data_IF_151657980212
#
_entry.id   IF_151657980212
#
_cell.length_a   1.000
_cell.length_b   1.000
_cell.length_c   1.000
_cell.angle_alpha   90.00
_cell.angle_beta   90.00
_cell.angle_gamma   90.00
#
_symmetry.space_group_name_H-M   'P 1'
#
loop_
_entity.id
_entity.type
_entity.pdbx_description
1 polymer ?
#
# COMPACT_ATOMS: atom_id res chain seq x y z
N UNK A 1 -7.75 14.15 -22.59
CA UNK A 1 -7.47 14.97 -21.39
C UNK A 1 -7.42 16.58 -21.40
N UNK A 2 -8.28 16.91 -21.00
CA UNK A 2 -8.31 18.80 -21.26
C UNK A 2 -7.91 19.02 -19.84
N UNK A 3 -6.28 19.74 -20.25
CA UNK A 3 -5.85 20.06 -19.04
C UNK A 3 -6.02 21.06 -18.44
N UNK A 4 -6.73 22.17 -19.40
CA UNK A 4 -7.42 23.81 -18.80
C UNK A 4 -8.40 23.57 -17.83
N UNK A 5 -9.11 22.63 -17.42
CA UNK A 5 -10.54 22.53 -16.50
C UNK A 5 -10.16 22.47 -15.38
N UNK A 6 -10.79 23.42 -14.64
CA UNK A 6 -11.04 24.17 -13.30
C UNK A 6 -12.78 22.98 -12.92
N UNK A 7 -12.13 21.93 -11.47
CA UNK A 7 -12.92 21.57 -11.15
C UNK A 7 -13.38 22.46 -10.12
N UNK A 8 -14.48 21.87 -9.58
CA UNK A 8 -14.87 22.40 -8.17
C UNK A 8 -13.75 22.19 -6.78
N UNK A 9 -14.21 22.89 -5.74
CA UNK A 9 -13.26 22.41 -4.38
C UNK A 9 -13.69 21.04 -3.57
N UNK A 10 -14.60 20.53 -3.83
CA UNK A 10 -14.88 19.28 -3.56
C UNK A 10 -14.81 18.23 -4.55
N UNK A 11 -14.88 18.27 -5.86
CA UNK A 11 -14.41 17.64 -7.09
C UNK A 11 -13.13 17.32 -6.60
N UNK A 12 -12.16 18.34 -6.66
CA UNK A 12 -10.75 18.56 -6.68
C UNK A 12 -10.39 17.40 -5.32
N UNK A 13 -10.74 18.06 -3.83
CA UNK A 13 -10.77 16.82 -3.19
C UNK A 13 -11.34 15.40 -3.50
N UNK A 14 -12.08 15.14 -3.68
CA UNK A 14 -12.37 13.78 -4.39
C UNK A 14 -11.33 13.09 -5.47
N UNK A 15 -10.83 13.84 -6.35
CA UNK A 15 -9.60 13.58 -7.28
C UNK A 15 -8.29 13.34 -6.61
N UNK A 16 -8.51 13.82 -5.57
CA UNK A 16 -6.66 14.24 -4.78
C UNK A 16 -6.80 12.66 -4.10
N UNK A 17 -7.75 12.24 -3.71
CA UNK A 17 -7.69 10.81 -3.02
C UNK A 17 -8.34 9.89 -4.01
N UNK A 18 -8.59 9.87 -5.26
CA UNK A 18 -8.96 8.71 -6.35
C UNK A 18 -7.53 9.08 -6.65
N UNK A 19 -6.67 9.92 -7.13
CA UNK A 19 -5.19 10.07 -7.81
C UNK A 19 -4.28 9.38 -6.78
N UNK A 20 -4.24 9.22 -5.29
CA UNK A 20 -3.55 8.81 -4.50
C UNK A 20 -4.02 7.34 -4.04
N UNK A 21 -4.99 6.59 -4.65
CA UNK A 21 -5.75 5.71 -5.00
C UNK A 21 -6.32 5.42 -3.93
N UNK A 22 -7.14 5.87 -3.02
CA UNK A 22 -8.27 5.75 -1.94
C UNK A 22 -9.52 4.83 -3.41
N UNK A 23 -9.70 4.00 -2.36
CA UNK A 23 -11.25 3.15 -2.96
C UNK A 23 -12.46 4.79 -2.79
N UNK A 24 -13.42 3.90 -4.18
CA UNK A 24 -14.31 4.85 -4.03
C UNK A 24 -15.32 4.46 -3.04
N UNK A 25 -15.36 3.72 -2.14
CA UNK A 25 -15.96 3.14 -0.89
C UNK A 25 -15.29 3.74 0.38
N UNK A 26 -13.98 3.72 0.40
CA UNK A 26 -12.86 4.65 1.64
C UNK A 26 -13.00 6.08 0.99
N UNK A 27 -13.28 6.71 0.65
CA UNK A 27 -13.52 8.20 -0.23
C UNK A 27 -14.91 9.34 0.91
N UNK A 28 -15.47 8.45 1.41
CA UNK A 28 -16.32 8.81 2.22
C UNK A 28 -16.20 9.66 3.66
N UNK A 29 -15.24 8.46 3.79
CA UNK A 29 -14.60 8.34 5.46
C UNK A 29 -13.33 9.05 5.59
N UNK A 30 -12.59 9.28 4.68
CA UNK A 30 -11.15 10.07 4.52
C UNK A 30 -11.47 11.45 3.84
N UNK A 31 -12.47 11.70 3.41
CA UNK A 31 -13.34 13.59 3.05
C UNK A 31 -13.57 13.66 4.91
N UNK A 32 -12.81 15.13 4.71
CA UNK A 32 -13.11 16.01 5.85
C UNK A 32 -14.74 16.43 6.19
N UNK A 33 -15.05 16.24 7.04
CA UNK A 33 -16.58 16.52 7.89
C UNK A 33 -16.82 17.98 7.87
N UNK A 34 -17.66 18.65 6.94
CA UNK A 34 -17.56 19.86 7.89
C UNK A 34 -18.61 19.81 9.34
N UNK A 35 -18.29 20.80 9.79
CA UNK A 35 -18.67 21.36 11.11
C UNK A 35 -20.48 21.37 10.90
N UNK A 36 -21.64 20.54 11.51
CA UNK A 36 -22.87 20.31 11.34
C UNK A 36 -23.24 19.61 9.93
N UNK A 37 -22.05 18.79 9.26
CA UNK A 37 -23.11 18.05 8.39
C UNK A 37 -22.27 16.32 9.06
N UNK A 38 -23.30 15.44 8.40
CA UNK A 38 -23.10 14.06 8.57
C UNK A 38 -21.85 13.65 7.27
N UNK A 39 -21.51 12.67 7.62
CA UNK A 39 -20.53 11.61 6.46
C UNK A 39 -21.04 11.73 5.06
N UNK A 40 -21.02 12.24 3.71
CA UNK A 40 -21.08 12.01 2.23
C UNK A 40 -21.62 10.81 2.01
N UNK A 41 -23.00 10.45 1.57
CA UNK A 41 -23.35 9.02 0.94
C UNK A 41 -22.24 8.15 -0.49
N UNK A 42 -21.94 7.72 -0.06
CA UNK A 42 -21.24 6.84 -1.23
C UNK A 42 -22.00 6.82 -2.51
N UNK A 43 -23.06 6.90 -2.70
CA UNK A 43 -23.51 7.48 -4.06
C UNK A 43 -23.50 8.83 -4.32
N UNK A 44 -23.20 9.54 -3.79
CA UNK A 44 -23.01 11.05 -4.01
C UNK A 44 -21.45 11.38 -4.50
N UNK A 45 -20.77 10.60 -3.39
CA UNK A 45 -19.09 10.43 -4.55
C UNK A 45 -19.47 9.67 -5.53
N UNK A 46 -19.67 8.56 -5.85
CA UNK A 46 -19.81 8.35 -7.17
C UNK A 46 -20.23 9.50 -8.09
N UNK A 47 -21.68 9.84 -8.25
CA UNK A 47 -22.18 11.21 -8.58
C UNK A 47 -21.12 12.22 -9.24
N UNK A 48 -20.62 12.41 -8.11
CA UNK A 48 -19.00 13.84 -7.97
C UNK A 48 -18.00 12.78 -9.19
N UNK A 49 -17.68 11.84 -8.79
CA UNK A 49 -16.67 11.30 -9.84
C UNK A 49 -17.21 10.74 -11.40
N UNK A 50 -18.32 11.18 -11.63
CA UNK A 50 -18.94 10.53 -12.88
C UNK A 50 -18.86 11.63 -13.41
N UNK A 51 -19.19 13.20 -12.94
CA UNK A 51 -19.43 14.53 -13.33
C UNK A 51 -17.91 14.77 -13.36
N UNK A 52 -16.67 14.60 -12.95
CA UNK A 52 -15.51 14.75 -12.67
C UNK A 52 -14.49 13.81 -14.29
N UNK A 53 -15.47 12.74 -14.40
CA UNK A 53 -14.96 11.96 -15.62
C UNK A 53 -15.36 12.85 -16.59
N UNK A 54 -16.51 13.03 -16.75
CA UNK A 54 -17.55 14.10 -17.88
C UNK A 54 -16.63 15.23 -18.07
N UNK A 55 -16.17 15.94 -17.27
CA UNK A 55 -15.81 17.35 -17.28
C UNK A 55 -14.16 17.58 -17.55
N UNK A 56 -13.38 16.07 -17.52
CA UNK A 56 -12.16 15.76 -18.11
C UNK A 56 -11.85 15.11 -19.42
N UNK A 57 -13.38 14.69 -19.34
CA UNK A 57 -13.49 13.89 -21.01
C UNK A 57 -12.51 12.46 -20.78
N UNK A 58 -12.38 11.53 -19.56
CA UNK A 58 -11.59 10.58 -19.60
C UNK A 58 -12.87 9.60 -19.08
N UNK A 59 -12.47 8.31 -19.18
CA UNK A 59 -13.07 6.84 -18.63
C UNK A 59 -12.07 6.21 -17.62
N UNK A 60 -10.75 6.40 -17.41
CA UNK A 60 -10.12 5.47 -16.63
C UNK A 60 -9.49 6.40 -15.49
N UNK A 61 -9.57 4.93 -14.35
CA UNK A 61 -8.94 5.67 -13.10
C UNK A 61 -7.38 6.16 -13.57
N UNK A 62 -6.53 5.40 -13.73
CA UNK A 62 -5.14 5.81 -14.30
C UNK A 62 -5.12 6.84 -14.83
N UNK A 63 -6.20 7.46 -15.60
CA UNK A 63 -5.66 8.45 -16.51
C UNK A 63 -6.24 9.74 -16.33
N UNK A 64 -7.11 9.81 -14.72
CA UNK A 64 -7.55 10.66 -13.79
C UNK A 64 -6.46 11.08 -12.84
N UNK A 65 -5.75 9.90 -12.17
CA UNK A 65 -4.54 9.99 -11.60
C UNK A 65 -3.24 10.64 -12.34
N UNK A 66 -3.08 10.08 -13.11
CA UNK A 66 -2.21 11.21 -14.07
C UNK A 66 -2.62 12.81 -14.80
N UNK A 67 -4.00 12.58 -14.53
CA UNK A 67 -3.98 14.25 -14.98
C UNK A 67 -3.82 15.00 -13.59
N UNK A 68 -4.27 14.48 -12.18
CA UNK A 68 -4.25 15.03 -10.99
C UNK A 68 -2.40 15.60 -10.91
N UNK A 69 -2.03 14.16 -10.96
CA UNK A 69 -0.08 14.77 -11.00
C UNK A 69 0.21 15.66 -11.77
N UNK A 70 0.02 15.52 -13.17
CA UNK A 70 0.54 16.57 -13.83
C UNK A 70 -0.19 18.02 -13.63
N UNK A 71 -1.32 18.42 -13.42
CA UNK A 71 -1.81 19.35 -12.47
C UNK A 71 -1.05 19.71 -11.48
N UNK A 72 -1.25 19.07 -10.35
CA UNK A 72 -0.75 19.76 -9.12
C UNK A 72 1.02 19.53 -9.15
N UNK A 73 1.80 18.91 -9.60
CA UNK A 73 2.96 18.47 -9.29
C UNK A 73 3.62 19.49 -10.61
N UNK A 74 2.87 19.84 -11.19
CA UNK A 74 3.78 20.76 -12.24
C UNK A 74 4.76 20.28 -13.51
N UNK A 75 4.28 19.04 -13.21
CA UNK A 75 5.40 18.01 -14.06
C UNK A 75 4.86 18.09 -15.84
N UNK A 76 5.87 18.93 -16.20
CA UNK A 76 5.06 19.08 -17.08
C UNK A 76 5.00 17.62 -18.19
N UNK A 77 4.03 17.58 -19.20
CA UNK A 77 4.17 16.15 -20.11
C UNK A 77 5.79 16.44 -20.49
N UNK A 78 6.28 16.92 -20.98
CA UNK A 78 7.63 17.16 -21.65
C UNK A 78 9.05 16.92 -20.61
N UNK A 79 8.54 16.08 -19.64
CA UNK A 79 9.73 16.10 -18.41
C UNK A 79 10.66 15.35 -19.27
N UNK A 80 11.53 15.34 -19.54
CA UNK A 80 12.66 14.43 -20.12
C UNK A 80 12.78 13.28 -19.34
N UNK A 81 12.79 12.24 -20.51
CA UNK A 81 12.60 10.61 -19.89
C UNK A 81 13.54 10.37 -18.71
N UNK A 82 14.50 11.02 -18.48
CA UNK A 82 15.75 11.25 -17.40
C UNK A 82 15.07 11.42 -16.27
N UNK A 83 14.19 12.34 -16.03
CA UNK A 83 13.23 12.83 -14.73
C UNK A 83 12.75 11.73 -14.20
N UNK A 84 11.85 11.10 -15.31
CA UNK A 84 11.29 9.76 -14.60
C UNK A 84 12.07 8.40 -14.31
N UNK A 85 13.07 8.68 -15.11
CA UNK A 85 14.16 7.41 -14.75
C UNK A 85 14.91 7.76 -13.43
N UNK A 86 15.20 9.37 -12.99
CA UNK A 86 15.99 9.18 -11.73
C UNK A 86 14.92 8.96 -10.65
N UNK A 87 13.58 9.88 -10.75
CA UNK A 87 12.70 9.48 -9.78
C UNK A 87 12.32 7.92 -9.31
N UNK A 88 12.01 7.31 -10.38
CA UNK A 88 12.12 5.52 -10.38
C UNK A 88 13.54 5.17 -9.48
N UNK A 89 14.63 5.02 -9.95
CA UNK A 89 15.93 4.70 -9.14
C UNK A 89 15.80 5.17 -7.79
N UNK A 90 15.13 6.45 -8.20
CA UNK A 90 15.64 6.83 -6.42
C UNK A 90 14.11 6.18 -5.31
N UNK A 91 13.04 5.81 -6.27
CA UNK A 91 12.28 4.86 -5.47
C UNK A 91 12.70 3.61 -5.49
N UNK A 92 13.15 3.13 -5.98
CA UNK A 92 13.95 1.61 -6.17
C UNK A 92 14.77 1.77 -4.91
N UNK A 93 15.68 2.35 -4.81
CA UNK A 93 16.75 2.70 -3.80
C UNK A 93 16.24 2.91 -2.35
N UNK A 94 15.13 3.29 -2.37
CA UNK A 94 14.34 3.32 -0.97
C UNK A 94 13.61 1.96 -0.62
N UNK A 95 13.21 1.53 -1.42
CA UNK A 95 12.01 0.28 -1.20
C UNK A 95 12.73 -1.11 -0.92
N UNK A 96 14.26 -1.33 -1.81
CA UNK A 96 15.07 -2.45 -1.71
C UNK A 96 15.55 -2.22 -0.04
N UNK A 97 16.19 -1.68 0.21
CA UNK A 97 16.99 -1.57 1.94
C UNK A 97 15.30 -2.23 2.67
N UNK A 98 14.26 -1.76 2.45
CA UNK A 98 13.10 -1.86 2.98
C UNK A 98 12.73 -3.42 3.33
N UNK A 99 12.59 -3.79 1.63
CA UNK A 99 12.38 -5.18 1.30
C UNK A 99 13.33 -6.57 2.06
N UNK A 100 14.54 -6.03 1.55
CA UNK A 100 15.49 -6.79 2.83
C UNK A 100 15.77 -6.76 3.74
N UNK A 101 16.12 -5.78 4.58
CA UNK A 101 15.75 -5.59 5.85
C UNK A 101 14.12 -7.27 6.17
N UNK A 102 12.95 -6.77 5.93
CA UNK A 102 11.46 -7.77 6.39
C UNK A 102 12.46 -8.70 5.82
N UNK A 103 13.04 -8.93 4.78
CA UNK A 103 13.73 -10.70 3.85
C UNK A 103 14.66 -11.13 5.22
N UNK A 104 14.73 -10.35 5.80
CA UNK A 104 16.13 -11.02 6.77
C UNK A 104 15.45 -11.49 8.08
N UNK A 105 14.25 -10.68 8.09
CA UNK A 105 13.51 -10.77 9.39
C UNK A 105 12.60 -12.44 9.11
N UNK A 106 12.31 -12.76 8.11
CA UNK A 106 11.88 -14.13 7.78
C UNK A 106 12.84 -15.10 7.75
N UNK A 107 13.77 -14.73 7.30
CA UNK A 107 15.28 -15.98 6.49
C UNK A 107 16.05 -15.45 8.36
N UNK A 108 15.48 -15.80 9.31
CA UNK A 108 16.37 -15.88 10.26
C UNK A 108 16.47 -17.75 10.12
N UNK A 109 17.89 -17.76 9.81
CA UNK A 109 18.69 -19.10 10.14
C UNK A 109 18.33 -19.25 11.14
N UNK A 110 17.75 -21.09 11.38
CA UNK A 110 17.46 -21.48 13.00
C UNK A 110 18.96 -22.16 12.91
N UNK A 111 19.39 -21.06 13.57
CA UNK A 111 21.17 -21.68 14.41
C UNK A 111 20.76 -22.78 15.31
N UNK A 112 21.55 -23.64 14.94
CA UNK A 112 21.81 -25.04 15.70
C UNK A 112 20.99 -25.77 16.36
N UNK A 113 20.41 -26.46 15.61
CA UNK A 113 20.63 -28.01 16.88
C UNK A 113 20.86 -27.74 18.22
N UNK A 114 19.60 -27.83 18.75
CA UNK A 114 19.33 -28.30 20.07
C UNK A 114 18.50 -29.74 20.05
N UNK A 115 19.30 -30.48 18.95
CA UNK A 115 18.73 -32.34 18.89
C UNK A 115 19.97 -32.62 19.88
N UNK A 116 19.74 -32.29 21.02
CA UNK A 116 20.47 -33.44 22.14
C UNK A 116 19.66 -33.09 23.64
N UNK A 117 18.73 -33.78 24.10
CA UNK A 117 18.35 -34.08 25.21
C UNK A 117 17.39 -35.09 25.98
N UNK A 118 16.69 -35.71 24.35
CA UNK A 118 15.21 -36.75 24.64
C UNK A 118 16.07 -38.12 24.95
N UNK A 119 17.71 -38.05 24.83
CA UNK A 119 17.69 -39.87 24.81
C UNK A 119 18.37 -39.63 26.38
N UNK A 120 18.36 -38.76 27.34
CA UNK A 120 18.65 -39.00 28.48
C UNK A 120 17.54 -40.10 29.36
N UNK A 121 16.38 -39.89 29.46
CA UNK A 121 15.43 -40.37 30.00
C UNK A 121 14.98 -41.23 30.04
N UNK A 122 15.18 -42.02 28.52
CA UNK A 122 14.95 -43.31 28.39
C UNK A 122 15.75 -44.32 28.86
N UNK A 123 17.19 -44.02 29.00
CA UNK A 123 18.52 -45.09 29.58
C UNK A 123 18.32 -45.43 31.09
N UNK A 124 17.73 -44.50 31.83
CA UNK A 124 17.69 -44.85 33.27
C UNK A 124 16.33 -45.31 33.53
N UNK A 125 15.73 -45.90 32.63
CA UNK A 125 14.42 -46.23 33.26
C UNK A 125 15.15 -47.94 32.68
N UNK A 126 15.56 -48.27 31.99
CA UNK A 126 15.92 -49.55 31.91
C UNK A 126 17.47 -50.56 32.68
N UNK A 127 17.21 -49.89 33.49
CA UNK A 127 18.69 -50.47 34.56
C UNK A 127 17.96 -51.17 35.40
N UNK A 128 16.66 -50.49 36.20
CA UNK A 128 16.12 -50.95 37.17
C UNK A 128 15.37 -52.23 37.12
N UNK A 129 14.72 -52.46 35.87
CA UNK A 129 14.01 -53.99 35.76
C UNK A 129 14.66 -54.73 35.31
N UNK A 130 16.25 -54.88 35.34
CA UNK A 130 16.95 -55.71 35.13
C UNK A 130 17.86 -56.59 36.66
N UNK A 131 17.43 -56.06 37.48
CA UNK A 131 18.35 -56.25 38.73
C UNK A 131 17.56 -56.73 39.60
N UNK A 132 15.97 -57.04 39.56
CA UNK A 132 15.03 -58.08 40.44
C UNK A 132 14.93 -59.46 39.66
N UNK A 133 15.76 -59.86 38.77
CA UNK A 133 15.64 -60.94 38.62
C UNK A 133 17.01 -61.84 38.34
N UNK A 134 17.40 -61.53 39.49
CA UNK A 134 18.51 -62.42 40.37
C UNK A 134 18.57 -62.97 41.66
#
# INVERSE_FOLDING_TARGET
MNTTVKLTKREEQIAELLAWGAAKKEVPDLLPVKPGRGPIAIRTVENIIRNIYEKLGIQKVNELSAWYFVTHFSVPASLNPLKKRIISILLLLIIIPSEVANLGYFLRPSSSARIIKVARIRARRKEESTFEII
#
